data_IF_658741437813
#
_entry.id   IF_658741437813
#
_cell.length_a   1.000
_cell.length_b   1.000
_cell.length_c   1.000
_cell.angle_alpha   90.00
_cell.angle_beta   90.00
_cell.angle_gamma   90.00
#
_symmetry.space_group_name_H-M   'P 1'
#
loop_
_entity.id
_entity.type
_entity.pdbx_description
1 polymer ?
#
# COMPACT_ATOMS: atom_id res chain seq x y z
N UNK A 1 14.98 37.46 4.29
CA UNK A 1 14.77 36.37 3.91
C UNK A 1 13.77 36.35 2.68
N UNK A 2 13.36 35.82 1.38
CA UNK A 2 12.54 35.55 0.70
C UNK A 2 11.32 35.07 1.24
N UNK A 3 10.29 35.10 0.85
CA UNK A 3 9.00 34.24 1.37
C UNK A 3 9.02 33.37 0.96
N UNK A 4 9.50 32.61 -0.23
CA UNK A 4 10.15 31.46 -1.40
C UNK A 4 11.40 30.79 -0.32
N UNK A 5 12.09 31.45 -0.13
CA UNK A 5 13.16 30.49 0.13
C UNK A 5 12.64 30.18 2.05
N UNK A 6 11.82 30.78 2.65
CA UNK A 6 10.91 30.33 4.50
C UNK A 6 10.05 29.17 3.70
N UNK A 7 9.15 28.81 2.54
CA UNK A 7 8.03 28.02 2.23
C UNK A 7 9.35 26.73 1.72
N UNK A 8 10.66 27.06 0.96
CA UNK A 8 11.19 25.76 0.71
C UNK A 8 11.95 24.94 1.89
N UNK A 9 12.51 26.07 3.05
CA UNK A 9 13.16 25.97 4.30
C UNK A 9 12.08 24.93 4.88
N UNK A 10 10.64 25.17 5.06
CA UNK A 10 9.39 24.54 5.96
C UNK A 10 9.64 23.33 5.46
N UNK A 11 8.73 23.03 3.60
CA UNK A 11 8.98 22.10 3.25
C UNK A 11 9.96 20.79 3.07
N UNK A 12 10.79 21.18 3.29
CA UNK A 12 12.20 20.27 3.63
C UNK A 12 12.00 19.86 5.00
N UNK A 13 11.84 20.62 6.05
CA UNK A 13 11.48 20.40 6.99
C UNK A 13 10.45 19.43 7.34
N UNK A 14 9.50 19.23 7.11
CA UNK A 14 8.11 18.18 6.83
C UNK A 14 8.67 17.25 6.49
N UNK A 15 8.82 17.35 5.03
CA UNK A 15 9.86 16.32 4.33
C UNK A 15 10.53 15.01 5.18
N UNK A 16 11.36 15.91 5.86
CA UNK A 16 12.76 15.21 6.72
C UNK A 16 11.51 14.77 7.83
N UNK A 17 11.06 15.42 8.77
CA UNK A 17 9.93 14.39 9.38
C UNK A 17 8.94 13.45 8.93
N UNK A 18 8.80 13.46 8.14
CA UNK A 18 7.77 12.44 7.14
C UNK A 18 8.51 10.69 7.33
N UNK A 19 9.97 11.01 7.29
CA UNK A 19 11.28 10.16 6.68
C UNK A 19 11.29 9.19 8.25
N UNK A 20 11.35 10.29 9.22
CA UNK A 20 11.44 9.73 10.62
C UNK A 20 10.31 9.26 10.77
N UNK A 21 9.06 10.12 11.02
CA UNK A 21 7.89 9.08 11.43
C UNK A 21 8.03 7.58 10.45
N UNK A 22 8.37 7.90 9.34
CA UNK A 22 8.03 6.60 8.43
C UNK A 22 9.38 5.37 9.51
N UNK A 23 10.40 5.85 9.68
CA UNK A 23 11.30 4.79 10.30
C UNK A 23 10.88 4.65 11.67
N UNK A 24 9.98 5.51 12.45
CA UNK A 24 9.94 5.27 14.15
C UNK A 24 8.43 4.20 14.19
N UNK A 25 7.65 4.51 13.17
CA UNK A 25 6.49 3.53 13.08
C UNK A 25 6.83 2.06 12.47
N UNK A 26 8.09 2.14 11.45
CA UNK A 26 8.40 0.38 11.41
C UNK A 26 9.24 -0.56 12.54
N UNK A 27 9.67 0.47 13.37
CA UNK A 27 10.62 -0.32 14.18
C UNK A 27 10.33 -0.46 15.56
N UNK A 28 8.76 0.67 15.94
CA UNK A 28 8.57 0.43 17.06
C UNK A 28 7.48 -0.34 17.53
N UNK A 29 7.81 -1.32 18.24
CA UNK A 29 6.68 -2.67 18.83
C UNK A 29 5.66 -2.24 19.74
N UNK A 30 5.88 -0.45 20.10
CA UNK A 30 5.10 -0.38 20.84
C UNK A 30 3.31 0.31 19.93
N UNK A 31 2.44 -0.60 20.49
CA UNK A 31 1.14 -0.09 19.30
C UNK A 31 0.30 1.12 19.91
N UNK A 32 0.58 1.52 20.93
CA UNK A 32 -0.31 2.78 20.74
C UNK A 32 0.83 4.42 20.51
N UNK A 33 2.09 3.77 20.32
CA UNK A 33 2.39 5.10 20.24
C UNK A 33 2.98 4.63 18.53
N UNK A 34 2.69 3.65 18.48
CA UNK A 34 2.60 3.47 16.18
C UNK A 34 1.62 4.00 16.03
N UNK A 35 0.49 4.19 16.63
CA UNK A 35 -1.07 4.80 15.94
C UNK A 35 -0.94 6.57 16.19
N UNK A 36 -0.29 6.26 17.38
CA UNK A 36 -0.17 7.92 17.59
C UNK A 36 0.57 8.74 16.15
N UNK A 37 1.95 8.59 16.50
CA UNK A 37 2.61 8.29 15.13
C UNK A 37 2.29 8.61 13.79
N UNK A 38 1.37 7.57 13.27
CA UNK A 38 0.55 7.24 12.22
C UNK A 38 -0.35 8.42 12.33
N UNK A 39 -1.14 8.81 12.73
CA UNK A 39 -2.21 9.96 12.91
C UNK A 39 -0.91 11.42 12.80
N UNK A 40 0.13 11.59 13.47
CA UNK A 40 0.73 12.86 13.24
C UNK A 40 1.12 12.80 11.94
N UNK A 41 1.77 11.54 11.08
CA UNK A 41 2.34 11.68 9.88
C UNK A 41 1.37 11.76 8.94
N UNK A 42 0.10 11.66 8.81
CA UNK A 42 -1.08 11.59 8.01
C UNK A 42 -1.36 13.15 8.00
N UNK A 43 -1.34 13.69 9.46
CA UNK A 43 -1.69 15.43 9.33
C UNK A 43 -0.50 16.11 8.97
N UNK A 44 1.00 15.45 9.09
CA UNK A 44 2.02 17.02 8.41
C UNK A 44 2.05 16.09 6.69
N UNK A 45 1.57 14.74 6.33
CA UNK A 45 1.68 14.76 5.14
C UNK A 45 0.21 16.08 4.67
N UNK A 46 -1.34 15.92 5.39
CA UNK A 46 -1.68 16.83 4.52
C UNK A 46 -1.23 17.97 4.56
N UNK A 47 -0.56 18.82 5.78
CA UNK A 47 -0.22 19.94 5.84
C UNK A 47 0.94 20.51 4.97
N UNK A 48 1.82 19.38 4.49
CA UNK A 48 2.77 19.53 3.37
C UNK A 48 1.86 19.34 2.40
N UNK A 49 0.81 18.62 1.51
CA UNK A 49 0.35 19.02 0.45
C UNK A 49 -0.01 20.35 0.57
N UNK A 50 -0.78 20.84 1.57
CA UNK A 50 -1.59 22.11 1.34
C UNK A 50 -0.48 22.86 1.48
N UNK A 51 0.51 23.43 1.66
CA UNK A 51 1.80 24.04 1.65
C UNK A 51 2.29 24.16 0.14
N UNK A 52 2.29 22.65 -0.12
CA UNK A 52 3.11 22.73 -1.56
C UNK A 52 2.01 23.62 -2.43
N UNK A 53 0.74 23.06 -2.43
CA UNK A 53 -0.51 23.87 -3.39
C UNK A 53 -0.11 25.59 -3.21
N UNK A 54 -0.17 25.84 -1.91
CA UNK A 54 0.01 27.72 -1.55
C UNK A 54 1.39 27.96 -2.72
N UNK A 55 2.73 27.11 -2.39
CA UNK A 55 3.85 27.87 -2.82
C UNK A 55 3.48 27.74 -4.47
N UNK A 56 2.77 26.62 -5.43
CA UNK A 56 2.66 26.40 -6.46
C UNK A 56 1.84 27.79 -6.69
N UNK A 57 0.78 28.41 -6.07
CA UNK A 57 -0.08 29.47 -6.72
C UNK A 57 0.35 30.71 -6.67
N UNK A 58 1.27 30.71 -5.35
CA UNK A 58 2.39 32.33 -5.46
C UNK A 58 3.81 32.38 -6.19
N UNK A 59 3.82 31.21 -7.34
CA UNK A 59 4.91 30.70 -8.08
C UNK A 59 6.42 30.52 -7.37
N UNK A 60 6.66 30.38 -6.08
CA UNK A 60 7.09 30.47 -5.23
C UNK A 60 7.84 28.97 -5.46
N UNK A 61 7.32 28.02 -6.11
CA UNK A 61 7.55 26.21 -5.99
C UNK A 61 7.04 25.89 -7.60
N UNK A 62 7.95 25.27 -8.46
CA UNK A 62 7.51 24.72 -9.53
C UNK A 62 7.93 23.27 -9.31
N UNK A 63 6.84 22.93 -9.30
CA UNK A 63 6.62 21.31 -9.20
C UNK A 63 7.43 20.52 -10.43
N UNK A 64 8.05 19.50 -10.56
CA UNK A 64 8.51 18.59 -11.60
C UNK A 64 7.23 18.22 -12.56
N UNK A 65 8.26 18.39 -13.83
CA UNK A 65 7.24 18.51 -14.60
C UNK A 65 6.60 17.09 -14.70
N UNK A 66 5.20 16.52 -15.01
CA UNK A 66 4.37 15.30 -15.33
C UNK A 66 4.97 14.80 -15.79
N UNK A 67 5.19 13.54 -15.29
CA UNK A 67 5.47 12.92 -16.00
C UNK A 67 5.26 12.47 -17.42
N UNK A 68 5.79 11.99 -18.83
CA UNK A 68 4.56 11.88 -19.80
C UNK A 68 4.37 10.37 -19.90
N UNK A 69 2.40 10.45 -20.01
CA UNK A 69 1.76 9.74 -19.84
C UNK A 69 2.62 8.15 -20.32
N UNK A 70 3.14 8.30 -21.23
CA UNK A 70 3.67 6.62 -21.99
C UNK A 70 4.60 6.27 -21.13
N UNK A 71 5.22 7.27 -20.56
CA UNK A 71 6.57 6.76 -19.14
C UNK A 71 5.95 5.91 -17.96
N UNK A 72 5.09 6.49 -17.59
CA UNK A 72 3.99 5.85 -16.75
C UNK A 72 3.41 4.73 -17.36
N UNK A 73 2.61 4.37 -18.55
CA UNK A 73 2.27 3.10 -18.71
C UNK A 73 2.91 1.84 -18.74
N UNK A 74 4.39 2.52 -19.49
CA UNK A 74 5.54 1.66 -19.31
C UNK A 74 6.19 1.10 -18.28
N UNK A 75 6.62 1.96 -16.69
CA UNK A 75 6.57 1.30 -15.64
C UNK A 75 5.48 0.49 -15.02
N UNK A 76 4.29 0.95 -15.06
CA UNK A 76 2.97 0.31 -14.96
C UNK A 76 3.41 -1.35 -15.07
N UNK A 77 3.46 -1.17 -16.54
CA UNK A 77 3.79 -2.80 -17.50
C UNK A 77 4.95 -3.49 -16.88
N UNK A 78 6.06 -2.89 -16.63
CA UNK A 78 7.63 -3.50 -15.95
C UNK A 78 6.65 -4.06 -14.32
N UNK A 79 6.51 -3.08 -13.80
CA UNK A 79 6.26 -3.19 -12.36
C UNK A 79 4.93 -4.39 -12.54
N UNK A 80 4.14 -4.53 -13.23
CA UNK A 80 3.12 -6.12 -13.23
C UNK A 80 3.51 -6.84 -13.81
N UNK A 81 4.65 -6.96 -14.85
CA UNK A 81 5.37 -8.32 -15.55
C UNK A 81 6.21 -9.10 -14.64
N UNK A 82 6.75 -8.27 -13.61
CA UNK A 82 7.56 -9.33 -12.71
C UNK A 82 7.03 -9.92 -11.26
N UNK A 83 5.51 -9.50 -11.47
CA UNK A 83 4.59 -10.58 -10.26
C UNK A 83 4.16 -11.84 -11.10
N UNK A 84 4.42 -11.87 -12.66
CA UNK A 84 3.33 -13.13 -12.49
C UNK A 84 4.78 -14.24 -12.98
N UNK A 85 6.09 -14.36 -12.70
CA UNK A 85 6.42 -15.64 -12.74
C UNK A 85 7.03 -16.38 -11.99
N UNK A 86 6.11 -16.79 -11.23
CA UNK A 86 6.88 -17.44 -9.86
C UNK A 86 5.60 -18.49 -9.72
N UNK A 87 5.39 -20.05 -10.68
CA UNK A 87 5.23 -21.11 -10.12
C UNK A 87 3.95 -21.18 -11.17
N UNK A 88 5.13 -22.55 -11.93
CA UNK A 88 4.34 -23.29 -12.88
C UNK A 88 4.74 -24.91 -12.56
N UNK A 89 4.61 -25.68 -11.90
CA UNK A 89 5.42 -26.64 -11.76
C UNK A 89 4.39 -27.67 -13.01
N UNK A 90 4.79 -27.79 -14.10
CA UNK A 90 4.27 -28.93 -14.75
C UNK A 90 4.20 -30.34 -14.32
N UNK A 91 2.86 -31.18 -14.29
CA UNK A 91 2.29 -32.60 -14.20
C UNK A 91 3.51 -33.18 -14.24
N UNK A 92 3.46 -34.62 -13.56
CA UNK A 92 4.10 -35.78 -14.40
C UNK A 92 2.34 -37.00 -13.58
N UNK A 93 1.74 -36.79 -14.85
CA UNK A 93 0.29 -37.43 -14.58
C UNK A 93 1.16 -39.21 -15.22
N UNK A 94 0.83 -40.11 -13.94
CA UNK A 94 1.58 -41.64 -13.93
C UNK A 94 0.10 -42.00 -14.08
N UNK A 95 -1.26 -42.68 -14.92
CA UNK A 95 -1.82 -43.38 -15.00
C UNK A 95 -1.30 -44.76 -14.43
N UNK A 96 -2.29 -45.28 -13.65
CA UNK A 96 -2.23 -47.25 -13.56
C UNK A 96 -2.83 -47.46 -12.00
N UNK A 97 -4.16 -47.94 -12.61
CA UNK A 97 -4.51 -49.11 -11.98
C UNK A 97 -5.22 -48.92 -10.44
N UNK A 98 -6.22 -49.24 -9.94
CA UNK A 98 -7.14 -49.55 -8.51
C UNK A 98 -8.65 -49.49 -8.68
N UNK A 99 -9.07 -50.74 -8.92
CA UNK A 99 -10.38 -50.49 -8.39
C UNK A 99 -11.17 -50.50 -6.84
N UNK A 100 -12.31 -50.31 -7.42
CA UNK A 100 -13.67 -50.91 -6.71
C UNK A 100 -14.29 -49.72 -4.90
N UNK A 101 -15.20 -49.38 -5.60
CA UNK A 101 -17.07 -49.94 -4.64
C UNK A 101 -16.54 -49.29 -3.07
N UNK A 102 -18.02 -48.23 -3.34
CA UNK A 102 -18.57 -48.05 -2.64
C UNK A 102 -19.63 -47.32 -1.68
N UNK A 103 -20.85 -46.65 -1.45
CA UNK A 103 -21.28 -46.00 -0.80
C UNK A 103 -22.03 -45.07 -0.84
N UNK A 104 -23.24 -45.25 -1.01
CA UNK A 104 -24.68 -44.53 -0.49
C UNK A 104 -25.15 -42.66 -1.13
N UNK A 105 -26.37 -42.70 -1.12
CA UNK A 105 -26.64 -41.28 -1.14
C UNK A 105 -26.98 -40.98 0.02
N UNK A 106 -27.75 -39.79 -0.05
CA UNK A 106 -28.00 -38.80 1.12
C UNK A 106 -28.17 -37.39 1.27
N UNK A 107 -29.69 -37.23 0.88
CA UNK A 107 -30.30 -35.55 0.95
C UNK A 107 -30.27 -35.18 2.10
N UNK A 108 -30.40 -33.64 2.41
CA UNK A 108 -30.93 -33.01 3.18
C UNK A 108 -30.07 -31.81 3.44
N UNK A 109 -30.79 -31.19 3.45
CA UNK A 109 -31.21 -29.73 3.70
C UNK A 109 -31.10 -29.64 5.00
N UNK A 110 -30.08 -28.50 5.87
CA UNK A 110 -30.58 -27.82 7.44
C UNK A 110 -29.84 -26.58 7.73
N UNK A 111 -30.76 -25.49 7.43
CA UNK A 111 -30.99 -23.99 8.04
C UNK A 111 -30.16 -23.90 9.38
N UNK A 112 -29.31 -23.89 10.28
CA UNK A 112 -28.99 -23.33 11.54
C UNK A 112 -27.26 -22.07 11.66
N UNK A 113 -29.09 -21.38 11.89
CA UNK A 113 -28.32 -19.96 12.44
C UNK A 113 -27.60 -20.21 13.81
N UNK A 114 -26.01 -19.49 13.59
CA UNK A 114 -25.03 -19.38 14.91
C UNK A 114 -24.54 -18.31 14.59
N UNK A 115 -25.12 -17.35 15.15
CA UNK A 115 -24.04 -15.98 16.05
C UNK A 115 -22.97 -16.49 16.48
N UNK A 116 -21.77 -15.91 16.00
CA UNK A 116 -20.29 -15.19 17.09
C UNK A 116 -19.63 -14.34 16.58
N UNK A 117 -19.77 -13.21 17.21
CA UNK A 117 -18.35 -11.90 17.20
C UNK A 117 -17.25 -12.99 17.64
N UNK A 118 -16.09 -12.82 16.87
CA UNK A 118 -15.21 -12.99 17.90
C UNK A 118 -13.90 -11.31 17.33
N UNK A 119 -13.42 -11.38 18.39
CA UNK A 119 -12.70 -10.10 18.56
C UNK A 119 -11.55 -9.28 17.70
#
# INVERSE_FOLDING_TARGET
MREKDMVNDVLSMVNSSLTGYASVISQTSNQQLRQTIQQIRNHDEQFQYDLYKLAEQKGFYQPAQQADPKDIQQIKTQLSGDMAGGSEMTGRNVTGGGMNMGGVSGTGAEIGSRSRMDW
#
